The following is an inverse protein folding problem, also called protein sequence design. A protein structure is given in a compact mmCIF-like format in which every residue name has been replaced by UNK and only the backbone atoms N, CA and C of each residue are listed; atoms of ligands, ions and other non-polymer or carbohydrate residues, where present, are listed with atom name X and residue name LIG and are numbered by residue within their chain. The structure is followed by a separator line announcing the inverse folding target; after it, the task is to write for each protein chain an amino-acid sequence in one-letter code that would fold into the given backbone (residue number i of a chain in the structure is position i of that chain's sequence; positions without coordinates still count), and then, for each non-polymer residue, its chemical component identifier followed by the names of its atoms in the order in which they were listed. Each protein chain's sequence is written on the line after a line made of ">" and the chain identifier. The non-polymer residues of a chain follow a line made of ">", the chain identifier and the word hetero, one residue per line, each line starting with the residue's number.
data_IF_194887927213
#
_entry.id   IF_194887927213
#
_cell.length_a   1.000
_cell.length_b   1.000
_cell.length_c   1.000
_cell.angle_alpha   90.00
_cell.angle_beta   90.00
_cell.angle_gamma   90.00
#
_symmetry.space_group_name_H-M   'P 1'
#
loop_
_entity.id
_entity.type
_entity.pdbx_description
1 polymer ?
#
# COMPACT_ATOMS: atom_id res chain seq x y z
N UNK A 1 -7.61 5.78 3.98
CA UNK A 1 -8.52 4.45 3.64
C UNK A 1 -10.09 4.76 4.17
N UNK A 2 -11.02 4.61 3.48
CA UNK A 2 -12.55 5.27 4.14
C UNK A 2 -13.34 3.96 4.61
N UNK A 3 -13.28 2.85 4.74
CA UNK A 3 -13.95 1.83 4.77
C UNK A 3 -15.08 2.23 6.09
N UNK A 4 -14.16 2.62 7.52
CA UNK A 4 -15.09 3.08 8.73
C UNK A 4 -16.28 4.36 8.11
N UNK A 5 -16.11 5.18 7.37
CA UNK A 5 -16.82 6.09 7.08
C UNK A 5 -18.05 5.43 6.10
N UNK A 6 -17.80 4.85 5.24
CA UNK A 6 -18.42 4.02 3.77
C UNK A 6 -19.44 3.74 5.02
N UNK A 7 -19.19 2.47 5.91
CA UNK A 7 -20.27 1.37 6.46
C UNK A 7 -21.11 2.97 7.69
N UNK A 8 -20.79 3.91 7.55
CA UNK A 8 -21.33 4.93 8.75
C UNK A 8 -22.60 5.06 7.67
N UNK A 9 -22.55 5.38 5.99
CA UNK A 9 -23.55 5.86 5.07
C UNK A 9 -24.00 4.70 4.52
N UNK A 10 -23.98 3.73 5.07
CA UNK A 10 -24.39 2.39 4.62
C UNK A 10 -23.87 2.27 3.20
N UNK A 11 -22.63 3.03 2.70
CA UNK A 11 -22.10 2.08 1.33
C UNK A 11 -21.07 1.08 1.88
N UNK A 12 -20.90 0.22 0.64
CA UNK A 12 -19.53 -0.80 0.74
C UNK A 12 -18.40 -0.16 0.76
N UNK A 13 -16.83 0.14 1.66
CA UNK A 13 -16.09 0.19 2.10
C UNK A 13 -15.30 -0.69 1.18
N UNK A 14 -13.94 -0.13 0.94
CA UNK A 14 -12.95 -0.94 0.74
C UNK A 14 -11.90 -0.95 1.79
N UNK A 15 -11.77 -2.57 1.99
CA UNK A 15 -10.78 -2.67 3.17
C UNK A 15 -9.08 -2.48 3.31
N UNK A 16 -8.23 -2.65 4.23
CA UNK A 16 -7.07 -2.16 4.04
C UNK A 16 -6.28 -3.13 3.63
N UNK A 17 -6.81 -4.43 3.79
CA UNK A 17 -6.48 -5.79 3.15
C UNK A 17 -6.50 -5.44 1.32
N UNK A 18 -7.21 -4.94 1.00
CA UNK A 18 -7.50 -4.85 -0.50
C UNK A 18 -6.09 -4.45 -0.97
N UNK A 19 -5.57 -2.90 -0.45
CA UNK A 19 -4.65 -2.55 -0.50
C UNK A 19 -3.10 -3.25 -0.74
N UNK A 20 -3.13 -3.50 0.80
CA UNK A 20 -2.03 -4.33 1.46
C UNK A 20 -1.31 -5.57 1.31
N UNK A 21 -2.42 -6.59 0.76
CA UNK A 21 -2.16 -7.67 0.25
C UNK A 21 -2.04 -7.90 -0.86
N UNK A 22 -2.12 -6.65 -2.25
CA UNK A 22 -1.58 -6.57 -3.41
C UNK A 22 0.25 -5.96 -3.53
N UNK A 23 0.00 -5.24 -2.65
CA UNK A 23 1.19 -4.29 -2.22
C UNK A 23 2.47 -5.45 -2.00
N UNK A 24 2.16 -6.28 -0.61
CA UNK A 24 3.08 -7.13 -0.34
C UNK A 24 3.45 -8.14 -1.42
N UNK A 25 2.63 -9.07 -1.75
CA UNK A 25 2.57 -10.12 -3.19
C UNK A 25 3.59 -9.40 -4.01
N UNK A 26 3.18 -8.29 -4.51
CA UNK A 26 3.98 -7.32 -5.92
C UNK A 26 5.78 -7.25 -5.29
N UNK A 27 6.04 -6.90 -3.52
CA UNK A 27 7.27 -6.62 -3.20
C UNK A 27 8.17 -7.73 -3.33
N UNK A 28 7.08 -8.78 -2.59
CA UNK A 28 7.82 -10.43 -2.83
C UNK A 28 7.91 -10.62 -4.34
N UNK A 29 7.41 -10.78 -5.26
CA UNK A 29 7.45 -10.83 -6.47
C UNK A 29 8.84 -10.14 -6.70
N UNK A 30 8.81 -8.98 -7.05
CA UNK A 30 9.94 -8.34 -7.12
C UNK A 30 11.32 -8.08 -6.51
N UNK A 31 11.17 -8.58 -5.42
CA UNK A 31 12.45 -9.45 -4.99
C UNK A 31 13.01 -10.61 -4.78
N UNK A 32 11.77 -11.09 -5.54
CA UNK A 32 12.60 -12.37 -6.22
C UNK A 32 13.01 -12.13 -7.46
N UNK A 33 12.30 -11.62 -8.29
CA UNK A 33 12.98 -11.26 -9.81
C UNK A 33 13.87 -10.57 -9.85
N UNK A 34 14.40 -9.83 -8.40
CA UNK A 34 15.30 -8.43 -8.51
C UNK A 34 14.70 -7.64 -10.01
N UNK A 35 13.84 -7.15 -9.78
CA UNK A 35 13.35 -5.80 -10.68
C UNK A 35 12.62 -5.26 -9.42
N UNK A 36 12.54 -3.79 -10.35
CA UNK A 36 12.39 -2.23 -9.68
C UNK A 36 10.57 -2.45 -9.29
N UNK A 37 10.29 -1.89 -8.35
CA UNK A 37 8.83 -1.95 -8.05
C UNK A 37 9.01 -0.35 -7.37
N UNK A 38 7.70 0.15 -8.38
CA UNK A 38 6.96 1.46 -7.57
C UNK A 38 5.56 1.39 -7.25
N UNK A 39 5.47 1.53 -5.77
CA UNK A 39 4.02 1.95 -5.18
C UNK A 39 3.09 2.89 -5.70
N UNK A 40 2.11 3.19 -6.26
CA UNK A 40 1.92 4.47 -6.12
C UNK A 40 0.62 4.71 -5.41
N UNK A 41 0.06 6.27 -5.46
CA UNK A 41 -0.64 6.35 -4.20
C UNK A 41 -1.20 5.36 -3.20
N UNK A 42 -0.12 5.10 -2.28
CA UNK A 42 -0.46 4.44 -0.87
C UNK A 42 -1.26 5.20 -0.02
N UNK A 43 -2.22 4.60 0.42
CA UNK A 43 -3.42 5.06 1.23
C UNK A 43 -3.47 3.87 2.84
N UNK A 44 -3.26 3.10 2.51
CA UNK A 44 -3.24 1.99 3.64
C UNK A 44 -1.75 1.87 4.70
N UNK A 45 -2.13 1.88 6.05
CA UNK A 45 -0.97 2.34 6.79
C UNK A 45 -0.23 0.60 7.17
N UNK A 46 -1.01 -0.61 6.99
CA UNK A 46 -0.15 -1.45 6.59
C UNK A 46 0.13 -2.19 5.47
N UNK A 47 0.37 -1.07 4.43
CA UNK A 47 0.77 -1.14 2.90
C UNK A 47 2.82 -0.23 3.24
N UNK A 48 2.25 0.79 4.17
CA UNK A 48 3.62 1.78 4.40
C UNK A 48 4.37 0.81 5.27
N UNK A 49 3.63 -0.29 5.99
CA UNK A 49 4.82 -1.06 6.88
C UNK A 49 5.40 -2.30 6.02
N UNK A 50 4.17 -2.91 5.03
CA UNK A 50 5.41 -3.97 4.02
C UNK A 50 6.23 -3.54 3.46
N UNK A 51 6.26 -2.06 3.04
CA UNK A 51 7.14 -1.19 1.92
C UNK A 51 7.93 -1.33 3.08
N UNK A 52 8.50 -0.42 3.67
CA UNK A 52 9.33 -0.37 4.88
C UNK A 52 9.85 -1.42 5.14
N UNK A 53 9.48 -2.55 5.62
CA UNK A 53 9.68 -3.81 5.85
C UNK A 53 10.81 -4.73 4.91
N UNK A 54 10.47 -4.55 3.59
CA UNK A 54 10.86 -4.97 2.90
C UNK A 54 12.31 -3.88 2.33
N UNK A 55 11.89 -2.82 2.37
CA UNK A 55 12.98 -2.03 2.49
C UNK A 55 14.56 -1.39 2.93
N UNK A 56 14.09 -2.45 3.50
CA UNK A 56 15.55 -2.88 5.03
C UNK A 56 16.53 -3.81 4.58
N UNK A 57 15.85 -4.75 3.61
CA UNK A 57 17.10 -5.57 2.78
C UNK A 57 16.49 -5.92 1.41
N UNK A 58 15.89 -4.96 0.61
CA UNK A 58 15.87 -4.50 -0.74
C UNK A 58 15.50 -3.25 -0.99
N UNK A 59 16.63 -2.76 -1.78
CA UNK A 59 16.17 -1.30 -1.92
C UNK A 59 16.13 -0.44 -3.32
N UNK A 60 15.51 -1.51 -4.12
CA UNK A 60 14.87 -1.24 -5.56
C UNK A 60 12.92 -1.95 -5.39
N UNK A 61 12.93 -0.27 -3.98
CA UNK A 61 11.26 -0.60 -3.78
C UNK A 61 11.33 1.61 -3.96
N UNK A 62 10.26 2.10 -4.56
CA UNK A 62 9.88 2.98 -4.47
C UNK A 62 8.39 3.31 -4.37
N UNK A 63 7.85 4.27 -3.53
CA UNK A 63 6.35 4.89 -3.26
C UNK A 63 6.14 6.08 -3.29
N UNK A 64 4.88 6.17 -4.03
CA UNK A 64 4.12 7.57 -3.40
C UNK A 64 3.13 8.05 -2.78
N UNK A 65 2.72 8.76 -2.18
CA UNK A 65 1.82 9.49 -1.62
C UNK A 65 0.87 10.63 -2.48
N UNK A 66 -0.44 11.14 -2.55
CA UNK A 66 -0.70 12.20 -3.37
C UNK A 66 -1.31 12.58 -2.03
N UNK A 67 -1.31 13.84 -2.43
CA UNK A 67 -1.66 15.20 -1.14
C UNK A 67 -3.52 14.93 -1.02
N UNK A 68 -4.22 14.24 -1.06
CA UNK A 68 -5.81 14.10 -0.92
C UNK A 68 -5.56 13.09 -0.04
N UNK A 69 -4.15 12.10 -0.10
CA UNK A 69 -4.32 10.91 1.22
C UNK A 69 -3.58 11.44 1.78
N UNK A 70 -2.48 12.15 1.62
CA UNK A 70 -1.72 13.02 3.11
C UNK A 70 -2.47 13.68 3.77
N UNK A 71 -3.50 15.08 3.60
CA UNK A 71 -3.95 15.78 4.02
C UNK A 71 -5.23 15.16 4.84
N UNK A 72 -6.01 14.29 3.96
CA UNK A 72 -7.52 14.07 4.84
C UNK A 72 -7.21 12.46 4.62
#
# INVERSE_FOLDING_TARGET
>A
MNEGLSTKLGLKGSPDITESNMVLRDLEIAKFTNSHIHVPHVSAGKSVKHINSVKKDYDKVTAEVTPIIYFF
#
